data_IF_998326058289
#
_entry.id   IF_998326058289
#
_cell.length_a   1.000
_cell.length_b   1.000
_cell.length_c   1.000
_cell.angle_alpha   90.00
_cell.angle_beta   90.00
_cell.angle_gamma   90.00
#
_symmetry.space_group_name_H-M   'P 1'
#
loop_
_entity.id
_entity.type
_entity.pdbx_description
1 polymer ?
#
# COMPACT_ATOMS: atom_id res chain seq x y z
N UNK A 1 -34.13 -10.82 -4.57
CA UNK A 1 -34.11 -12.32 -3.71
C UNK A 1 -32.59 -11.95 -2.72
N UNK A 2 -33.11 -12.39 -1.76
CA UNK A 2 -31.92 -12.87 -1.11
C UNK A 2 -30.96 -13.43 -0.77
N UNK A 3 -29.70 -12.84 -0.96
CA UNK A 3 -28.35 -13.64 -1.22
C UNK A 3 -27.73 -14.36 0.70
N UNK A 4 -27.78 -15.17 0.98
CA UNK A 4 -27.08 -15.51 2.22
C UNK A 4 -25.63 -15.03 2.30
N UNK A 5 -25.43 -14.53 3.68
CA UNK A 5 -24.20 -14.37 3.71
C UNK A 5 -23.71 -15.35 4.77
N UNK A 6 -23.12 -16.08 4.12
CA UNK A 6 -22.39 -17.43 4.45
C UNK A 6 -21.16 -17.20 5.82
N UNK A 7 -21.69 -17.15 6.68
CA UNK A 7 -20.64 -16.46 7.92
C UNK A 7 -20.02 -18.29 8.13
N UNK A 8 -18.87 -18.26 8.12
CA UNK A 8 -17.86 -19.19 8.74
C UNK A 8 -17.44 -18.28 9.98
N UNK A 9 -16.82 -19.48 10.60
CA UNK A 9 -16.18 -18.85 11.98
C UNK A 9 -15.09 -17.44 12.19
N UNK A 10 -14.93 -17.27 12.77
CA UNK A 10 -13.93 -15.77 12.88
C UNK A 10 -12.59 -15.71 12.44
N UNK A 11 -12.57 -15.64 11.38
CA UNK A 11 -11.12 -15.63 10.81
C UNK A 11 -11.18 -14.16 11.21
N UNK A 12 -9.78 -13.24 11.65
CA UNK A 12 -9.17 -12.06 12.04
C UNK A 12 -9.13 -11.59 10.85
N UNK A 13 -9.55 -11.95 9.08
CA UNK A 13 -9.65 -11.41 8.63
C UNK A 13 -10.53 -11.63 7.58
N UNK A 14 -11.27 -11.12 6.75
CA UNK A 14 -12.60 -10.83 5.81
C UNK A 14 -12.03 -10.20 4.65
N UNK A 15 -12.18 -10.64 3.34
CA UNK A 15 -11.09 -10.05 2.27
C UNK A 15 -12.60 -10.20 1.30
N UNK A 16 -12.96 -8.51 0.86
CA UNK A 16 -13.99 -8.19 0.08
C UNK A 16 -13.55 -8.15 -1.33
N UNK A 17 -13.75 -8.65 -2.65
CA UNK A 17 -13.18 -8.47 -4.18
C UNK A 17 -14.85 -7.75 -4.18
N UNK A 18 -14.13 -6.35 -4.63
CA UNK A 18 -14.48 -4.95 -5.03
C UNK A 18 -15.00 -5.36 -6.88
N UNK A 19 -16.02 -4.75 -7.32
CA UNK A 19 -16.11 -5.66 -8.99
C UNK A 19 -15.08 -4.39 -9.38
N UNK A 20 -14.64 -5.37 -10.30
CA UNK A 20 -13.95 -4.73 -11.61
C UNK A 20 -14.69 -3.10 -12.11
N UNK A 21 -13.55 -1.70 -11.84
CA UNK A 21 -13.99 -0.72 -12.24
C UNK A 21 -13.88 -0.95 -14.07
N UNK A 22 -14.88 -1.08 -14.97
CA UNK A 22 -15.51 -1.16 -15.85
C UNK A 22 -15.27 0.61 -17.36
N UNK A 23 -14.00 1.17 -16.21
CA UNK A 23 -13.36 1.90 -17.31
C UNK A 23 -11.64 2.22 -16.62
N UNK A 24 -10.74 1.31 -16.18
CA UNK A 24 -9.06 1.36 -16.21
C UNK A 24 -9.11 1.60 -17.87
N UNK A 25 -9.55 1.56 -18.92
CA UNK A 25 -9.35 1.99 -20.37
C UNK A 25 -8.61 3.36 -20.72
N UNK A 26 -9.34 4.40 -19.61
CA UNK A 26 -8.37 5.74 -19.56
C UNK A 26 -7.66 6.35 -18.51
N UNK A 27 -7.10 5.25 -18.21
CA UNK A 27 -5.84 5.47 -17.05
C UNK A 27 -4.73 4.64 -17.86
N UNK A 28 -4.35 3.97 -18.71
CA UNK A 28 -3.14 3.67 -18.92
C UNK A 28 -2.88 4.56 -20.64
N UNK A 29 -2.09 5.14 -19.57
CA UNK A 29 -0.70 6.16 -20.40
C UNK A 29 0.12 5.42 -21.54
N UNK A 30 -0.49 5.03 -22.83
CA UNK A 30 0.14 3.89 -23.59
C UNK A 30 2.07 4.25 -24.23
N UNK A 31 2.30 5.04 -23.40
CA UNK A 31 3.92 4.89 -23.36
C UNK A 31 4.42 6.34 -24.05
N UNK A 32 3.27 7.44 -23.93
CA UNK A 32 3.57 8.85 -24.00
C UNK A 32 4.49 9.34 -23.31
N UNK A 33 4.26 9.43 -22.19
CA UNK A 33 5.70 9.88 -21.03
C UNK A 33 6.66 9.19 -21.90
N UNK A 34 7.18 8.14 -22.23
CA UNK A 34 8.58 7.61 -22.71
C UNK A 34 9.30 8.31 -24.08
N UNK A 35 7.81 8.30 -24.83
CA UNK A 35 8.30 9.37 -26.18
C UNK A 35 8.58 10.60 -25.83
N UNK A 36 7.61 11.70 -25.33
CA UNK A 36 8.40 12.59 -24.85
C UNK A 36 9.32 12.69 -24.16
N UNK A 37 9.84 11.98 -23.09
CA UNK A 37 10.86 12.26 -22.90
C UNK A 37 12.28 11.96 -22.87
N UNK A 38 12.00 10.94 -23.76
CA UNK A 38 13.29 10.37 -24.97
C UNK A 38 13.80 11.49 -26.12
N UNK A 39 12.28 11.82 -26.66
CA UNK A 39 12.93 12.95 -27.80
C UNK A 39 13.18 14.32 -27.26
N UNK A 40 13.12 14.86 -25.91
CA UNK A 40 13.53 16.00 -25.80
C UNK A 40 14.87 16.21 -24.82
N UNK A 41 15.24 17.10 -24.93
CA UNK A 41 16.75 17.51 -24.41
C UNK A 41 16.65 18.80 -23.48
N UNK A 42 16.95 18.22 -21.76
CA UNK A 42 17.72 17.15 -21.66
C UNK A 42 16.64 15.81 -22.06
N UNK A 43 17.20 14.71 -22.21
CA UNK A 43 16.23 13.37 -22.25
C UNK A 43 15.51 12.93 -20.24
N UNK A 44 14.79 12.56 -20.41
CA UNK A 44 14.24 12.07 -18.81
C UNK A 44 13.38 10.91 -18.76
N UNK A 45 13.35 10.12 -17.86
CA UNK A 45 11.95 9.06 -17.85
C UNK A 45 11.30 9.36 -16.58
N UNK A 46 10.18 9.03 -16.63
CA UNK A 46 9.38 9.12 -15.07
C UNK A 46 9.77 7.76 -14.39
N UNK A 47 10.32 7.85 -12.98
CA UNK A 47 10.90 7.42 -11.78
C UNK A 47 9.62 6.00 -11.64
N UNK A 48 8.21 5.83 -12.20
CA UNK A 48 7.61 4.65 -11.91
C UNK A 48 8.01 3.73 -12.32
N UNK A 49 8.37 3.61 -13.46
CA UNK A 49 9.00 2.78 -14.42
C UNK A 49 10.48 1.76 -13.71
N UNK A 50 10.84 2.53 -12.96
CA UNK A 50 11.87 1.42 -11.32
C UNK A 50 10.81 0.33 -11.36
N UNK A 51 9.83 0.54 -11.19
CA UNK A 51 9.69 -0.93 -10.20
C UNK A 51 8.25 -1.64 -11.03
N UNK A 52 8.95 -2.06 -11.84
CA UNK A 52 8.75 -3.19 -12.60
C UNK A 52 8.97 -4.55 -11.54
N UNK A 53 9.11 -5.94 -12.05
CA UNK A 53 9.39 -6.96 -11.21
C UNK A 53 10.53 -7.01 -10.24
N UNK A 54 11.64 -6.63 -10.82
CA UNK A 54 13.08 -6.39 -10.50
C UNK A 54 13.70 -5.52 -10.06
N UNK A 55 13.13 -4.50 -10.07
CA UNK A 55 13.28 -2.85 -9.99
C UNK A 55 12.68 -2.87 -8.74
N UNK A 56 11.61 -3.28 -8.39
CA UNK A 56 10.97 -3.45 -7.38
C UNK A 56 11.46 -4.56 -5.84
N UNK A 57 12.45 -5.61 -6.39
CA UNK A 57 13.32 -6.38 -5.71
C UNK A 57 14.43 -5.91 -5.46
N UNK A 58 14.90 -4.64 -5.72
CA UNK A 58 16.09 -3.62 -5.75
C UNK A 58 15.74 -2.79 -5.04
N UNK A 59 14.88 -2.33 -5.13
CA UNK A 59 14.27 -1.57 -4.13
C UNK A 59 13.82 -1.97 -2.76
N UNK A 60 13.40 -3.12 -2.42
CA UNK A 60 13.51 -3.73 -1.42
C UNK A 60 14.76 -4.20 -0.50
N UNK A 61 15.75 -4.18 -1.46
CA UNK A 61 17.72 -4.08 -0.98
C UNK A 61 18.11 -2.78 -0.78
N UNK A 62 17.59 -1.94 -1.20
CA UNK A 62 17.83 -0.76 -0.71
C UNK A 62 17.54 -0.43 0.42
N UNK A 63 16.00 -0.73 0.67
CA UNK A 63 15.78 -0.52 1.95
C UNK A 63 16.28 -1.16 3.20
N UNK A 64 17.37 -1.94 3.03
CA UNK A 64 18.00 -2.62 4.26
C UNK A 64 19.27 -2.25 3.70
N UNK A 65 19.70 -0.83 3.11
CA UNK A 65 21.35 -0.29 3.08
C UNK A 65 21.19 0.64 4.20
N UNK A 66 22.67 0.21 5.02
CA UNK A 66 22.94 1.49 6.27
C UNK A 66 22.83 3.03 6.07
N UNK A 67 22.55 3.37 4.62
CA UNK A 67 22.90 4.60 3.75
C UNK A 67 21.08 4.91 4.11
N UNK A 68 20.55 4.00 3.30
CA UNK A 68 18.82 4.10 3.69
C UNK A 68 18.41 4.28 4.64
N UNK A 69 18.58 5.21 4.99
CA UNK A 69 17.59 5.32 6.50
C UNK A 69 15.98 5.62 6.49
N UNK A 70 15.74 5.84 5.54
CA UNK A 70 14.04 6.19 5.08
C UNK A 70 13.10 5.06 6.36
N UNK A 71 12.91 3.83 5.41
CA UNK A 71 12.04 2.64 5.66
C UNK A 71 12.56 2.09 7.17
N UNK A 72 14.06 2.18 7.68
CA UNK A 72 13.97 1.97 9.32
C UNK A 72 13.34 2.66 9.95
N UNK A 73 13.88 4.42 10.09
CA UNK A 73 13.29 5.28 10.75
C UNK A 73 11.62 5.00 10.04
N UNK A 74 11.41 5.59 9.64
CA UNK A 74 9.15 5.49 9.04
C UNK A 74 8.87 4.19 10.02
N UNK A 75 9.62 2.97 9.80
CA UNK A 75 9.24 1.57 10.74
C UNK A 75 9.09 1.59 12.24
N UNK A 76 10.34 2.03 12.98
CA UNK A 76 10.74 2.66 14.17
C UNK A 76 9.20 3.71 14.41
N UNK A 77 9.17 4.94 14.12
CA UNK A 77 7.95 5.68 14.09
C UNK A 77 6.80 4.85 14.10
N UNK A 78 6.27 4.07 13.03
CA UNK A 78 4.86 3.14 13.16
C UNK A 78 4.96 2.41 14.23
N UNK A 79 5.93 1.85 15.01
CA UNK A 79 6.20 1.50 15.95
C UNK A 79 5.88 1.43 17.15
N UNK A 80 6.82 2.76 17.19
CA UNK A 80 6.27 3.93 18.87
C UNK A 80 4.78 3.78 18.94
N UNK A 81 4.05 4.62 18.06
CA UNK A 81 2.95 5.48 17.56
C UNK A 81 1.93 4.60 17.27
N UNK A 82 1.84 3.73 15.92
CA UNK A 82 0.75 3.06 15.99
C UNK A 82 -0.34 3.08 17.38
N UNK A 83 -0.45 3.10 18.26
CA UNK A 83 -1.23 2.66 19.40
C UNK A 83 -1.98 4.14 19.98
N UNK A 84 -0.90 5.27 19.56
CA UNK A 84 -1.67 7.00 19.61
C UNK A 84 -2.32 6.79 18.58
N UNK A 85 -1.82 6.23 17.13
CA UNK A 85 -2.63 6.49 16.08
C UNK A 85 -3.87 5.78 15.96
N UNK A 86 -3.96 4.79 16.22
CA UNK A 86 -5.31 4.12 16.59
C UNK A 86 -6.43 4.51 17.64
N UNK A 87 -5.81 5.10 18.99
CA UNK A 87 -6.58 5.95 19.58
C UNK A 87 -7.11 7.16 18.91
N UNK A 88 -6.10 7.65 18.81
CA UNK A 88 -6.78 9.43 17.94
C UNK A 88 -7.90 9.20 16.89
N UNK A 89 -7.60 8.15 15.56
CA UNK A 89 -8.57 7.93 14.89
C UNK A 89 -9.63 6.78 15.17
N UNK A 90 -9.35 5.98 16.11
CA UNK A 90 -10.89 5.11 16.62
C UNK A 90 -11.13 4.09 15.48
N UNK A 91 -12.32 3.93 15.01
CA UNK A 91 -12.86 2.99 13.79
C UNK A 91 -12.61 3.75 13.05
N UNK A 92 -12.05 3.15 11.51
CA UNK A 92 -11.92 3.67 10.44
C UNK A 92 -11.49 2.79 8.99
N UNK A 93 -11.56 3.03 8.13
CA UNK A 93 -11.02 2.74 7.30
C UNK A 93 -9.24 3.19 6.54
N UNK A 94 -8.82 2.30 7.02
CA UNK A 94 -7.50 2.53 6.23
C UNK A 94 -6.82 2.19 4.69
N UNK A 95 -6.80 3.00 4.12
CA UNK A 95 -6.66 3.26 3.01
C UNK A 95 -4.52 3.63 2.70
N UNK A 96 -4.11 2.69 2.17
CA UNK A 96 -2.32 2.86 1.58
C UNK A 96 -2.70 2.95 0.25
N UNK A 97 -2.18 4.21 -0.33
CA UNK A 97 -1.55 4.34 -1.74
C UNK A 97 -0.21 4.13 -2.15
N UNK A 98 0.05 2.69 -2.48
CA UNK A 98 0.79 2.22 -3.04
C UNK A 98 1.85 1.37 -1.94
N UNK A 99 0.89 -0.19 -2.25
CA UNK A 99 1.27 -1.30 -0.77
C UNK A 99 3.05 -1.55 -0.38
N UNK A 100 3.62 -1.49 -1.54
CA UNK A 100 4.51 -2.78 -1.65
C UNK A 100 4.61 -4.13 -1.12
N UNK A 101 5.49 -4.12 -0.14
CA UNK A 101 5.78 -5.38 0.54
C UNK A 101 4.38 -5.25 1.64
N UNK A 102 3.58 -4.06 2.24
CA UNK A 102 2.94 -3.60 3.11
C UNK A 102 3.55 -4.28 4.68
N UNK A 103 4.53 -4.55 4.50
CA UNK A 103 5.09 -4.96 5.88
C UNK A 103 5.04 -3.68 7.30
N UNK A 104 5.06 -2.69 6.81
CA UNK A 104 4.72 -1.19 7.92
C UNK A 104 3.01 -1.10 8.30
N UNK A 105 2.56 -1.50 7.29
CA UNK A 105 1.22 -1.42 7.30
C UNK A 105 0.62 -2.56 8.71
N UNK A 106 0.86 -3.44 8.70
CA UNK A 106 0.85 -4.78 9.53
C UNK A 106 1.36 -4.09 11.31
N UNK A 107 2.04 -3.12 11.41
CA UNK A 107 2.00 -2.29 12.83
C UNK A 107 0.67 -1.76 13.15
N UNK A 108 -0.05 -1.15 12.05
CA UNK A 108 -1.21 -0.36 12.38
C UNK A 108 -2.18 -1.13 12.61
N UNK A 109 -2.33 -2.32 11.25
CA UNK A 109 -3.24 -3.48 11.57
C UNK A 109 -2.81 -4.24 13.57
N UNK A 110 -2.05 -4.58 13.68
CA UNK A 110 -1.96 -4.97 14.84
C UNK A 110 -2.08 -3.88 16.05
N UNK A 111 -1.88 -3.38 15.80
CA UNK A 111 -2.20 -1.53 17.24
C UNK A 111 -4.24 -1.85 16.78
N UNK A 112 -4.45 -1.59 15.59
CA UNK A 112 -5.88 -1.80 15.93
C UNK A 112 -6.87 -3.05 16.55
N UNK A 113 -6.29 -3.73 16.07
CA UNK A 113 -6.62 -5.43 16.67
C UNK A 113 -6.40 -5.48 18.25
N UNK A 114 -5.39 -4.57 18.71
CA UNK A 114 -4.74 -4.74 20.29
C UNK A 114 -6.13 -3.59 21.01
N UNK A 115 -6.71 -2.35 20.46
CA UNK A 115 -7.38 -1.72 21.28
C UNK A 115 -8.61 -1.83 21.04
N UNK A 116 -9.25 -3.25 19.96
CA UNK A 116 -10.25 -3.09 19.54
C UNK A 116 -11.19 -2.77 18.86
N UNK A 117 -10.86 -1.66 18.20
CA UNK A 117 -11.13 -1.13 17.04
C UNK A 117 -11.49 -1.67 15.72
N UNK A 118 -12.85 -1.94 15.51
CA UNK A 118 -12.73 -2.12 13.79
C UNK A 118 -12.17 -1.42 12.92
N UNK A 119 -11.21 -1.87 11.69
CA UNK A 119 -10.48 -1.51 10.90
C UNK A 119 -10.47 -2.22 9.11
N UNK A 120 -11.10 -1.54 8.17
CA UNK A 120 -11.07 -1.81 7.07
C UNK A 120 -9.95 -1.55 6.26
N UNK A 121 -9.54 -2.40 5.52
CA UNK A 121 -7.71 -1.66 4.97
C UNK A 121 -8.16 -2.16 3.53
N UNK A 122 -7.69 -1.15 3.02
CA UNK A 122 -7.45 -0.91 1.51
C UNK A 122 -6.33 -0.96 0.89
N UNK A 123 -5.42 -1.69 0.27
CA UNK A 123 -4.23 -1.36 -0.46
C UNK A 123 -4.57 -0.93 -1.45
#
# INVERSE_FOLDING_TARGET
MSQSMQTLSPSRLRIHYLDPINSIADIVDEGKDIVDGLTQFPKTLPPKYFYDDYGSQLFEKICELPEYYPTRTEAWILNEYANAIAQYTGACDLIELGSGSSTKTRLLLDAYQRQGYPLHYQP
#
